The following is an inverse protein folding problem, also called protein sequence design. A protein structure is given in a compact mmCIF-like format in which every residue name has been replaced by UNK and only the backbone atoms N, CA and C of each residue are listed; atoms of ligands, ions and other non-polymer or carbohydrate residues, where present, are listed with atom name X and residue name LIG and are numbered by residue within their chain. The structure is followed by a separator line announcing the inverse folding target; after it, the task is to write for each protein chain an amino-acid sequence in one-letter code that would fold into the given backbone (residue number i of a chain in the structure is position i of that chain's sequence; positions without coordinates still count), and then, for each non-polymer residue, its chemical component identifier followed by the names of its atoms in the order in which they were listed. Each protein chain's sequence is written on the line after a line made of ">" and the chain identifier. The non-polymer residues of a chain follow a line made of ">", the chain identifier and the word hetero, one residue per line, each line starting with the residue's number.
data_IF_575727092774
#
_entry.id   IF_575727092774
#
_cell.length_a   1.000
_cell.length_b   1.000
_cell.length_c   1.000
_cell.angle_alpha   90.00
_cell.angle_beta   90.00
_cell.angle_gamma   90.00
#
_symmetry.space_group_name_H-M   'P 1'
#
loop_
_entity.id
_entity.type
_entity.pdbx_description
1 polymer ?
#
# COMPACT_ATOMS: atom_id res chain seq x y z
N UNK A 1 4.32 -28.89 24.94
CA UNK A 1 2.85 -28.40 25.23
C UNK A 1 3.07 -27.00 25.42
N UNK A 2 2.38 -26.47 24.03
CA UNK A 2 2.10 -25.19 24.37
C UNK A 2 0.45 -24.98 25.11
N UNK A 3 0.91 -24.16 26.29
CA UNK A 3 -0.18 -23.56 27.26
C UNK A 3 -0.96 -23.08 26.61
N UNK A 4 -2.50 -23.67 26.81
CA UNK A 4 -3.52 -23.25 26.01
C UNK A 4 -3.90 -21.47 26.30
N UNK A 5 -3.64 -21.39 27.87
CA UNK A 5 -4.25 -20.47 28.75
C UNK A 5 -3.40 -19.44 28.28
N UNK A 6 -2.41 -18.81 26.84
CA UNK A 6 -1.46 -17.85 26.53
C UNK A 6 -1.96 -17.46 25.42
N UNK A 7 -3.28 -17.77 24.53
CA UNK A 7 -3.81 -17.15 23.67
C UNK A 7 -4.73 -16.28 24.42
N UNK A 8 -5.51 -16.05 25.18
CA UNK A 8 -6.29 -14.99 25.28
C UNK A 8 -5.45 -13.78 25.63
N UNK A 9 -4.28 -12.98 25.69
CA UNK A 9 -3.69 -11.86 25.40
C UNK A 9 -3.49 -11.43 24.51
N UNK A 10 -4.07 -11.49 23.22
CA UNK A 10 -3.83 -11.20 22.27
C UNK A 10 -4.45 -10.03 22.20
N UNK A 11 -3.64 -8.73 21.99
CA UNK A 11 -4.96 -7.34 22.02
C UNK A 11 -5.98 -7.77 20.71
N UNK A 12 -7.03 -7.10 21.13
CA UNK A 12 -7.77 -6.87 19.81
C UNK A 12 -8.12 -6.47 18.66
N UNK A 13 -7.60 -7.06 17.61
CA UNK A 13 -7.19 -6.53 16.57
C UNK A 13 -8.52 -5.90 16.22
N UNK A 14 -8.55 -4.58 16.32
CA UNK A 14 -8.65 -3.07 15.97
C UNK A 14 -9.12 -3.31 14.56
N UNK A 15 -9.39 -4.01 13.29
CA UNK A 15 -9.78 -3.91 12.47
C UNK A 15 -10.65 -5.01 12.19
N UNK A 16 -11.50 -5.62 12.90
CA UNK A 16 -12.22 -7.05 13.11
C UNK A 16 -13.75 -6.71 13.08
N UNK A 17 -14.95 -6.52 11.61
CA UNK A 17 -15.91 -6.44 12.37
C UNK A 17 -16.42 -7.58 12.91
N UNK A 18 -17.37 -7.54 14.04
CA UNK A 18 -17.67 -8.98 14.34
C UNK A 18 -18.38 -10.17 13.38
N UNK A 19 -18.78 -11.41 13.42
CA UNK A 19 -19.30 -12.02 12.71
C UNK A 19 -20.22 -12.31 12.82
N UNK A 20 -21.36 -11.85 11.83
CA UNK A 20 -22.55 -11.68 11.69
C UNK A 20 -23.39 -13.19 12.03
N UNK A 21 -24.96 -12.90 12.28
CA UNK A 21 -25.38 -14.33 12.76
C UNK A 21 -26.01 -14.95 11.88
N UNK A 22 -25.65 -15.15 10.01
CA UNK A 22 -25.67 -15.57 9.37
C UNK A 22 -24.44 -16.44 9.53
N UNK A 23 -22.97 -16.23 9.40
CA UNK A 23 -21.94 -16.82 9.88
C UNK A 23 -22.28 -17.97 10.57
N UNK A 24 -22.73 -18.04 11.96
CA UNK A 24 -22.82 -18.22 13.31
C UNK A 24 -23.90 -19.74 12.10
N UNK A 25 -25.00 -19.60 11.83
CA UNK A 25 -25.88 -20.09 11.51
C UNK A 25 -25.10 -21.55 10.49
N UNK A 26 -24.25 -21.16 9.51
CA UNK A 26 -23.91 -22.13 8.80
C UNK A 26 -23.38 -23.36 9.29
N UNK A 27 -22.61 -22.69 10.38
CA UNK A 27 -21.40 -23.71 10.98
C UNK A 27 -22.26 -25.30 11.96
N UNK A 28 -24.18 -25.46 11.79
CA UNK A 28 -24.11 -26.30 12.34
C UNK A 28 -24.36 -27.86 12.06
N UNK A 29 -23.30 -27.75 10.72
CA UNK A 29 -23.12 -29.21 10.51
C UNK A 29 -21.58 -29.74 10.29
N UNK A 30 -20.99 -30.91 11.19
CA UNK A 30 -20.33 -31.43 11.57
C UNK A 30 -18.71 -31.54 10.76
N UNK A 31 -19.12 -31.20 9.44
CA UNK A 31 -17.43 -31.75 8.80
C UNK A 31 -16.99 -30.36 7.99
N UNK A 32 -18.05 -29.02 7.67
CA UNK A 32 -17.59 -28.50 7.00
C UNK A 32 -16.78 -27.61 7.39
N UNK A 33 -15.70 -27.99 7.04
CA UNK A 33 -14.07 -26.96 6.73
C UNK A 33 -14.38 -25.40 6.02
N UNK A 34 -15.72 -25.26 5.33
CA UNK A 34 -16.24 -24.76 4.27
C UNK A 34 -16.56 -23.02 5.11
N UNK A 35 -16.13 -22.00 5.00
CA UNK A 35 -16.39 -20.94 5.27
C UNK A 35 -16.94 -19.88 3.96
N UNK A 36 -18.10 -19.15 4.12
CA UNK A 36 -18.91 -18.61 2.91
C UNK A 36 -18.43 -17.44 3.74
N UNK A 37 -17.65 -16.20 2.69
CA UNK A 37 -17.97 -14.71 3.15
C UNK A 37 -17.91 -13.65 1.75
N UNK A 38 -18.82 -12.95 1.72
CA UNK A 38 -18.89 -11.95 0.46
C UNK A 38 -19.02 -12.41 -0.73
N UNK A 39 -19.67 -13.88 -0.84
CA UNK A 39 -19.86 -14.88 -2.21
C UNK A 39 -18.47 -15.53 -2.73
N UNK A 40 -17.32 -15.74 -1.29
CA UNK A 40 -16.50 -16.45 -1.80
C UNK A 40 -16.69 -17.79 -0.79
N UNK A 41 -16.27 -18.59 -1.25
CA UNK A 41 -15.43 -20.18 -0.59
C UNK A 41 -14.41 -20.21 0.00
N UNK A 42 -13.71 -20.18 0.95
CA UNK A 42 -12.44 -20.69 2.15
C UNK A 42 -13.22 -22.36 2.35
N UNK A 43 -11.98 -23.26 2.04
CA UNK A 43 -12.04 -25.21 2.43
C UNK A 43 -10.44 -25.03 2.86
N UNK A 44 -10.83 -25.91 3.87
CA UNK A 44 -9.32 -26.57 4.23
C UNK A 44 -9.04 -27.89 3.90
N UNK A 45 -8.90 -28.53 2.88
CA UNK A 45 -8.79 -30.03 2.78
C UNK A 45 -7.43 -30.48 2.05
N UNK A 46 -6.87 -31.93 2.34
CA UNK A 46 -5.24 -31.94 2.43
C UNK A 46 -4.42 -31.48 2.29
N UNK A 47 -4.22 -30.50 3.87
CA UNK A 47 -3.29 -29.32 4.29
C UNK A 47 -2.84 -28.33 3.26
N UNK A 48 -4.11 -28.22 2.36
CA UNK A 48 -4.41 -26.97 1.70
C UNK A 48 -5.34 -25.95 1.66
N UNK A 49 -4.88 -24.80 2.03
CA UNK A 49 -6.17 -23.74 1.68
C UNK A 49 -6.90 -23.67 0.68
N UNK A 50 -7.83 -23.29 0.16
CA UNK A 50 -8.72 -23.32 -0.85
C UNK A 50 -9.48 -21.76 -0.82
N UNK A 51 -9.30 -20.97 -2.16
CA UNK A 51 -10.22 -20.35 -2.13
C UNK A 51 -11.32 -20.62 -3.29
N UNK A 52 -12.44 -20.37 -3.47
CA UNK A 52 -13.33 -20.70 -4.20
C UNK A 52 -12.42 -22.40 -5.25
N UNK A 53 -12.63 -23.40 -4.78
CA UNK A 53 -11.76 -24.63 -4.80
C UNK A 53 -10.09 -24.27 -5.68
N UNK A 54 -9.59 -23.16 -5.57
CA UNK A 54 -8.59 -22.72 -6.15
C UNK A 54 -7.21 -22.80 -5.05
N UNK A 55 -6.35 -23.52 -5.05
CA UNK A 55 -5.17 -23.54 -4.10
C UNK A 55 -4.76 -21.89 -4.03
N UNK A 56 -4.78 -21.30 -2.87
CA UNK A 56 -4.95 -20.30 -2.21
C UNK A 56 -3.15 -19.80 -2.08
N UNK A 57 -2.14 -20.75 -1.97
CA UNK A 57 -0.76 -20.50 -1.68
C UNK A 57 -0.42 -20.65 -3.19
N UNK A 58 -1.17 -20.72 -3.96
CA UNK A 58 -0.43 -20.76 -5.44
C UNK A 58 -1.07 -19.72 -6.07
N UNK A 59 -2.09 -19.13 -5.40
CA UNK A 59 -2.99 -17.95 -6.16
C UNK A 59 -2.39 -16.46 -5.58
N UNK A 60 -1.79 -16.38 -4.67
CA UNK A 60 -0.96 -16.00 -3.83
C UNK A 60 0.54 -15.74 -4.82
N UNK A 61 0.77 -16.87 -5.15
CA UNK A 61 2.59 -16.89 -5.76
C UNK A 61 2.22 -16.24 -7.09
N UNK A 62 0.86 -16.68 -8.11
CA UNK A 62 1.37 -16.29 -9.34
C UNK A 62 0.90 -14.98 -9.59
N UNK A 63 0.03 -14.27 -9.19
CA UNK A 63 -0.94 -13.21 -8.93
C UNK A 63 0.03 -12.13 -8.47
N UNK A 64 1.39 -11.84 -8.45
CA UNK A 64 1.93 -11.07 -7.75
C UNK A 64 1.98 -9.69 -8.27
N UNK A 65 1.96 -9.55 -9.47
CA UNK A 65 1.53 -7.67 -9.81
C UNK A 65 0.51 -7.35 -10.48
N UNK A 66 -0.61 -8.39 -9.93
CA UNK A 66 -1.81 -7.71 -11.46
C UNK A 66 -2.85 -7.65 -10.19
N UNK A 67 -2.67 -7.37 -9.01
CA UNK A 67 -3.95 -7.44 -8.06
C UNK A 67 -3.61 -6.25 -7.25
N UNK A 68 -4.26 -5.01 -7.14
CA UNK A 68 -4.64 -3.96 -6.13
C UNK A 68 -3.97 -4.18 -4.92
N UNK A 69 -3.35 -2.89 -3.97
CA UNK A 69 -3.61 -3.26 -2.43
C UNK A 69 -4.80 -3.38 -1.85
N UNK A 70 -5.81 -2.98 -2.63
CA UNK A 70 -7.21 -3.30 -2.03
C UNK A 70 -7.62 -4.58 -2.04
N UNK A 71 -7.15 -5.46 -3.24
CA UNK A 71 -8.16 -6.79 -3.44
C UNK A 71 -6.61 -7.61 -2.61
N UNK A 72 -5.53 -7.28 -1.54
CA UNK A 72 -4.96 -8.15 -0.92
C UNK A 72 -5.47 -7.04 0.21
N UNK A 73 -5.62 -6.19 0.72
CA UNK A 73 -5.96 -5.95 1.99
C UNK A 73 -7.04 -7.15 2.69
N UNK A 74 -8.34 -6.57 1.30
CA UNK A 74 -9.45 -7.53 1.68
C UNK A 74 -9.54 -9.27 1.97
N UNK A 75 -8.82 -9.99 1.37
CA UNK A 75 -8.16 -11.02 1.08
C UNK A 75 -7.40 -11.01 2.63
N UNK A 76 -6.79 -10.69 3.28
CA UNK A 76 -6.40 -10.59 4.90
C UNK A 76 -7.31 -10.59 5.48
N UNK A 77 -7.99 -9.52 5.16
CA UNK A 77 -9.18 -9.50 6.35
C UNK A 77 -9.88 -11.04 6.45
N UNK A 78 -10.45 -11.18 5.08
CA UNK A 78 -11.45 -12.68 4.92
C UNK A 78 -10.50 -13.66 5.33
N UNK A 79 -9.03 -13.81 5.04
CA UNK A 79 -8.32 -15.03 6.18
C UNK A 79 -8.46 -14.79 7.44
N UNK A 80 -8.34 -13.71 8.23
CA UNK A 80 -8.70 -13.72 9.70
C UNK A 80 -9.77 -13.89 10.21
N UNK A 81 -10.89 -13.24 9.05
CA UNK A 81 -12.22 -14.18 9.42
C UNK A 81 -11.95 -15.81 10.00
N UNK A 82 -12.03 -16.29 8.44
CA UNK A 82 -11.60 -17.58 8.36
C UNK A 82 -11.21 -18.38 9.22
N UNK A 83 -9.72 -17.69 9.90
CA UNK A 83 -9.30 -18.15 11.25
C UNK A 83 -9.91 -18.26 12.20
N UNK A 84 -10.63 -17.21 12.53
CA UNK A 84 -11.31 -16.70 14.04
C UNK A 84 -12.48 -17.61 13.71
N UNK A 85 -13.34 -17.85 12.57
CA UNK A 85 -14.24 -18.81 12.21
C UNK A 85 -14.06 -20.31 12.46
N UNK A 86 -12.97 -20.60 12.27
CA UNK A 86 -12.06 -21.76 12.32
C UNK A 86 -11.77 -22.85 14.20
N UNK A 87 -11.37 -21.42 14.26
CA UNK A 87 -11.24 -21.60 15.96
C UNK A 87 -12.65 -21.87 16.64
N UNK A 88 -13.37 -21.30 15.91
CA UNK A 88 -15.03 -21.38 16.99
C UNK A 88 -15.88 -23.01 16.58
N UNK A 89 -15.82 -23.03 15.50
CA UNK A 89 -16.82 -24.11 14.94
C UNK A 89 -15.91 -25.38 14.54
N UNK A 90 -14.86 -25.11 14.57
CA UNK A 90 -13.63 -26.79 14.11
C UNK A 90 -13.04 -27.34 15.31
N UNK A 91 -13.62 -28.56 16.01
CA UNK A 91 -13.45 -29.64 16.77
C UNK A 91 -11.63 -30.19 16.86
N UNK A 92 -10.87 -30.61 15.60
CA UNK A 92 -10.21 -31.19 15.17
C UNK A 92 -8.81 -30.23 15.84
N UNK A 93 -8.50 -30.09 16.82
CA UNK A 93 -7.23 -29.14 17.32
C UNK A 93 -6.54 -29.86 16.14
N UNK A 94 -5.37 -30.62 16.07
CA UNK A 94 -4.32 -30.58 14.75
C UNK A 94 -4.40 -30.48 13.68
N UNK A 95 -5.78 -30.45 12.90
CA UNK A 95 -5.67 -29.65 11.65
C UNK A 95 -6.18 -28.43 11.63
N UNK A 96 -6.48 -27.79 12.81
CA UNK A 96 -6.42 -26.32 13.42
C UNK A 96 -5.07 -25.87 13.43
N UNK A 97 -3.97 -26.48 14.16
CA UNK A 97 -3.13 -26.04 14.22
C UNK A 97 -1.81 -25.61 12.82
N UNK A 98 -2.49 -27.12 11.81
CA UNK A 98 -1.57 -26.57 10.33
C UNK A 98 -2.55 -25.60 9.70
N UNK A 99 -3.61 -25.17 10.24
CA UNK A 99 -4.73 -24.37 9.42
C UNK A 99 -3.98 -22.82 9.81
N UNK A 100 -4.03 -22.95 11.37
CA UNK A 100 -3.19 -21.68 12.09
C UNK A 100 -1.68 -21.33 11.10
N UNK A 101 -1.07 -22.19 11.14
CA UNK A 101 -0.06 -22.03 10.24
C UNK A 101 0.38 -21.68 9.05
N UNK A 102 -0.77 -22.59 8.02
CA UNK A 102 -1.13 -22.19 6.92
C UNK A 102 -1.59 -20.76 6.67
N UNK A 103 -2.70 -19.69 7.31
CA UNK A 103 -3.39 -18.69 7.34
C UNK A 103 -1.83 -17.73 7.79
N UNK A 104 -1.14 -17.80 9.06
CA UNK A 104 -0.27 -16.89 9.12
C UNK A 104 0.62 -16.24 8.00
N UNK A 105 0.99 -18.36 7.76
CA UNK A 105 2.54 -18.06 6.39
C UNK A 105 1.68 -17.39 5.22
N UNK A 106 0.50 -17.18 5.28
CA UNK A 106 -0.31 -16.63 3.42
C UNK A 106 -0.14 -15.31 4.04
N UNK A 107 -0.91 -14.48 5.13
CA UNK A 107 -1.21 -13.89 5.94
C UNK A 107 0.67 -12.47 6.04
N UNK A 108 1.54 -13.53 6.50
CA UNK A 108 2.89 -12.59 6.35
C UNK A 108 2.93 -12.58 4.59
N UNK A 109 2.81 -13.44 3.89
CA UNK A 109 2.95 -13.07 2.10
C UNK A 109 2.43 -11.88 1.91
N UNK A 110 0.99 -12.09 2.04
CA UNK A 110 0.12 -10.71 1.49
C UNK A 110 0.27 -9.33 2.23
N UNK A 111 0.98 -9.37 3.35
CA UNK A 111 1.07 -8.19 4.16
C UNK A 111 2.88 -7.16 3.50
N UNK A 112 3.71 -8.59 3.28
CA UNK A 112 4.39 -8.19 2.67
C UNK A 112 4.56 -7.22 1.42
N UNK A 113 3.47 -7.91 0.66
CA UNK A 113 3.04 -7.35 -0.72
C UNK A 113 1.93 -6.04 -0.51
N UNK A 114 1.71 -6.08 0.54
CA UNK A 114 0.48 -4.70 1.27
C UNK A 114 2.02 -3.45 1.38
N UNK A 115 2.61 -3.57 1.88
CA UNK A 115 3.62 -3.16 2.39
C UNK A 115 4.72 -3.14 1.25
N UNK A 116 5.15 -4.09 0.43
CA UNK A 116 5.51 -3.59 -0.73
C UNK A 116 5.13 -2.48 -1.82
N UNK A 117 3.55 -2.78 -1.93
CA UNK A 117 2.95 -1.56 -2.70
C UNK A 117 2.63 -0.44 -2.12
N UNK A 118 2.53 -0.11 -0.87
CA UNK A 118 2.59 0.67 -0.21
C UNK A 118 4.20 1.60 -0.15
N UNK A 119 5.26 0.86 -0.26
CA UNK A 119 6.33 1.51 -0.18
C UNK A 119 6.68 2.22 -1.24
N UNK A 120 5.92 1.02 -2.52
CA UNK A 120 5.86 1.52 -3.79
C UNK A 120 5.13 3.07 -4.63
N UNK A 121 4.25 3.61 -3.13
CA UNK A 121 3.15 4.41 -2.95
C UNK A 121 3.47 4.87 -2.13
N UNK A 122 4.46 5.66 -1.62
CA UNK A 122 5.00 6.52 -0.47
C UNK A 122 4.26 7.78 -0.83
N UNK A 123 3.21 8.17 0.15
CA UNK A 123 2.72 9.33 0.00
C UNK A 123 1.42 10.04 -1.32
N UNK A 124 1.27 8.81 -1.72
CA UNK A 124 0.62 8.82 -2.84
C UNK A 124 1.56 9.19 -4.11
N UNK A 125 3.06 8.97 -4.15
CA UNK A 125 3.77 9.46 -4.90
C UNK A 125 4.40 7.98 -5.51
N UNK A 126 3.87 7.24 -6.35
CA UNK A 126 4.61 6.46 -7.35
C UNK A 126 5.69 7.03 -8.16
N UNK A 127 6.35 5.95 -8.30
CA UNK A 127 7.51 6.12 -9.28
C UNK A 127 8.26 4.89 -9.68
N UNK A 128 8.65 4.37 -10.81
CA UNK A 128 9.84 3.48 -11.36
C UNK A 128 10.59 4.34 -12.22
N UNK A 129 11.77 3.48 -12.28
CA UNK A 129 12.91 3.72 -13.93
C UNK A 129 12.21 2.75 -14.66
N UNK A 130 11.98 3.40 -16.20
CA UNK A 130 12.18 2.74 -17.24
C UNK A 130 12.99 3.52 -18.53
N UNK A 131 13.81 2.60 -18.77
CA UNK A 131 14.36 3.05 -19.70
C UNK A 131 15.63 4.08 -19.06
N UNK A 132 15.76 4.14 -18.17
CA UNK A 132 16.67 4.72 -17.43
C UNK A 132 16.44 6.32 -16.97
N UNK A 133 15.05 6.63 -17.82
CA UNK A 133 14.11 7.47 -17.25
C UNK A 133 13.43 7.68 -16.10
N UNK A 134 13.35 8.66 -15.25
CA UNK A 134 12.58 8.86 -13.86
C UNK A 134 11.01 8.79 -13.98
N UNK A 135 10.07 8.13 -13.82
CA UNK A 135 8.64 8.24 -13.60
C UNK A 135 8.14 8.36 -12.72
N UNK A 136 7.67 9.56 -12.07
CA UNK A 136 6.75 9.84 -11.05
C UNK A 136 5.12 10.26 -11.58
N UNK A 137 4.26 8.98 -10.58
CA UNK A 137 2.52 9.08 -11.38
C UNK A 137 2.29 9.40 -12.40
N UNK A 138 3.46 8.50 -13.23
CA UNK A 138 3.21 7.92 -14.54
C UNK A 138 3.82 9.79 -15.58
N UNK A 139 4.40 10.45 -14.71
CA UNK A 139 5.06 11.60 -15.41
C UNK A 139 6.41 11.29 -15.38
N UNK A 140 7.19 11.62 -16.78
CA UNK A 140 8.68 11.60 -17.39
C UNK A 140 9.09 12.96 -16.51
N UNK A 141 9.96 12.72 -15.49
CA UNK A 141 10.55 13.78 -14.94
C UNK A 141 11.40 14.94 -15.98
N UNK A 142 12.59 13.88 -16.55
CA UNK A 142 13.41 14.28 -17.40
C UNK A 142 13.10 14.86 -18.82
N UNK A 143 11.73 14.13 -19.10
CA UNK A 143 10.56 15.30 -20.27
C UNK A 143 10.14 16.41 -20.05
N UNK A 144 9.39 17.11 -18.86
CA UNK A 144 8.70 17.86 -17.78
C UNK A 144 10.04 18.86 -17.80
N UNK A 145 11.47 18.89 -17.35
CA UNK A 145 12.39 19.49 -17.06
C UNK A 145 12.46 19.99 -18.67
N UNK A 146 13.09 19.20 -19.42
CA UNK A 146 13.02 19.80 -20.74
C UNK A 146 12.35 20.73 -21.82
N UNK A 147 10.81 20.36 -21.14
CA UNK A 147 9.83 21.72 -22.11
C UNK A 147 9.99 22.81 -20.91
N UNK A 148 10.14 22.48 -19.85
CA UNK A 148 10.20 23.53 -18.80
C UNK A 148 11.47 24.98 -19.31
N UNK A 149 12.35 24.09 -19.50
CA UNK A 149 13.72 24.81 -19.86
C UNK A 149 13.30 25.43 -21.11
N UNK A 150 12.86 24.87 -22.48
CA UNK A 150 12.42 25.49 -23.64
C UNK A 150 11.13 26.44 -23.81
N UNK A 151 10.25 26.53 -22.79
CA UNK A 151 9.28 27.15 -22.65
C UNK A 151 9.12 27.74 -20.60
N UNK A 152 10.02 28.92 -20.64
CA UNK A 152 9.98 29.34 -18.98
C UNK A 152 8.80 29.70 -18.71
N UNK A 153 7.60 29.34 -17.65
CA UNK A 153 6.38 29.95 -17.37
C UNK A 153 6.06 29.71 -16.04
N UNK A 154 5.48 30.81 -15.20
CA UNK A 154 5.18 30.69 -14.23
C UNK A 154 4.77 29.33 -13.41
N UNK A 155 3.77 28.80 -14.54
CA UNK A 155 3.18 27.05 -14.14
C UNK A 155 4.03 25.90 -14.39
N UNK A 156 5.48 26.32 -15.24
CA UNK A 156 6.15 25.67 -14.85
C UNK A 156 7.19 25.36 -13.84
N UNK A 157 7.35 26.72 -13.38
CA UNK A 157 8.24 26.87 -12.32
C UNK A 157 7.13 26.30 -10.72
N UNK A 158 5.92 26.64 -10.61
CA UNK A 158 5.09 25.57 -10.13
C UNK A 158 5.08 24.52 -10.13
N UNK A 159 5.17 23.89 -11.15
CA UNK A 159 5.22 22.60 -11.04
C UNK A 159 6.45 22.04 -10.91
N UNK A 160 7.01 22.48 -11.38
CA UNK A 160 8.79 22.33 -11.02
C UNK A 160 8.82 22.10 -9.54
N UNK A 161 8.68 23.18 -8.65
CA UNK A 161 8.50 23.26 -7.16
C UNK A 161 7.50 21.90 -6.50
N UNK A 162 6.79 21.56 -7.08
CA UNK A 162 5.82 20.30 -6.98
C UNK A 162 6.33 18.94 -7.11
N UNK A 163 7.27 19.01 -8.56
CA UNK A 163 7.91 17.91 -8.51
C UNK A 163 9.00 17.44 -7.62
N UNK A 164 9.73 18.77 -7.30
CA UNK A 164 11.09 18.82 -6.45
C UNK A 164 10.59 18.10 -4.81
N UNK A 165 9.14 18.88 -4.64
CA UNK A 165 8.49 18.36 -3.19
C UNK A 165 8.43 16.64 -3.49
N UNK A 166 8.47 16.41 -4.34
CA UNK A 166 7.60 14.79 -4.10
C UNK A 166 9.22 13.74 -4.46
N UNK A 167 10.24 14.57 -5.25
CA UNK A 167 11.53 14.01 -5.03
C UNK A 167 11.63 14.01 -3.84
N UNK A 168 11.91 14.83 -2.95
CA UNK A 168 12.39 15.38 -1.53
C UNK A 168 11.59 14.22 -0.63
N UNK A 169 10.24 13.91 -0.90
CA UNK A 169 10.07 12.75 -0.59
C UNK A 169 10.29 11.44 -0.31
N UNK A 170 10.76 11.06 -1.95
CA UNK A 170 10.92 9.84 -2.17
C UNK A 170 12.91 9.71 -1.45
N UNK A 171 13.43 10.44 -1.50
CA UNK A 171 14.75 10.76 -1.21
C UNK A 171 15.02 10.64 0.54
N UNK A 172 13.76 11.16 1.08
CA UNK A 172 14.17 10.97 2.42
C UNK A 172 13.56 9.28 3.29
N UNK A 173 12.30 9.06 2.55
CA UNK A 173 11.68 7.59 2.77
C UNK A 173 12.79 6.52 2.21
N UNK A 174 13.45 6.77 0.92
CA UNK A 174 14.07 5.68 0.23
C UNK A 174 15.49 5.41 0.94
N UNK A 175 16.15 6.11 2.28
CA UNK A 175 17.56 6.28 2.91
C UNK A 175 18.47 5.48 3.05
N UNK A 176 17.30 3.86 2.83
CA UNK A 176 18.85 3.23 3.90
C UNK A 176 18.45 1.69 3.30
N UNK A 177 17.70 1.14 2.35
CA UNK A 177 18.32 -0.16 2.21
C UNK A 177 18.04 -0.70 0.79
N UNK A 178 17.91 -0.34 -0.22
CA UNK A 178 18.16 -1.26 -1.77
C UNK A 178 18.75 -0.89 -2.81
N UNK A 179 18.79 0.83 -3.38
CA UNK A 179 19.28 0.79 -4.50
C UNK A 179 19.79 2.51 -4.61
N UNK A 180 21.16 1.99 -4.89
CA UNK A 180 22.01 3.04 -4.74
C UNK A 180 21.80 3.87 -5.73
N UNK A 181 21.38 3.25 -6.93
CA UNK A 181 21.40 4.33 -8.45
C UNK A 181 20.31 4.57 -8.67
N UNK A 182 19.00 4.24 -7.94
CA UNK A 182 18.09 4.85 -8.17
C UNK A 182 18.35 6.27 -7.47
N UNK A 183 18.42 6.17 -5.95
CA UNK A 183 19.32 7.44 -4.94
C UNK A 183 19.99 8.19 -5.75
N UNK A 184 21.19 8.30 -6.63
CA UNK A 184 21.86 8.22 -7.60
C UNK A 184 21.02 9.82 -8.54
N UNK A 185 19.92 8.93 -9.32
CA UNK A 185 19.68 9.27 -9.96
C UNK A 185 18.08 10.64 -9.41
N UNK A 186 17.31 10.01 -8.76
CA UNK A 186 16.44 11.01 -7.86
C UNK A 186 17.67 12.48 -7.33
N UNK A 187 18.97 12.26 -6.74
CA UNK A 187 19.44 13.47 -6.59
C UNK A 187 19.82 13.99 -7.61
N UNK A 188 20.37 13.64 -8.62
CA UNK A 188 20.38 14.34 -10.31
C UNK A 188 18.93 15.26 -10.78
N UNK A 189 18.19 14.25 -10.82
CA UNK A 189 17.14 15.58 -11.09
C UNK A 189 16.81 16.42 -10.31
N UNK A 190 16.96 15.99 -8.75
CA UNK A 190 16.60 17.05 -7.30
C UNK A 190 17.45 18.34 -7.71
N UNK A 191 18.76 17.90 -8.15
CA UNK A 191 19.59 19.22 -8.30
C UNK A 191 19.79 20.05 -9.68
N UNK A 192 19.18 19.38 -10.59
CA UNK A 192 18.94 19.85 -12.02
C UNK A 192 17.79 20.74 -11.99
N UNK A 193 16.62 19.87 -10.99
CA UNK A 193 15.30 21.07 -10.91
C UNK A 193 15.54 22.45 -10.21
N UNK A 194 16.30 22.48 -8.74
CA UNK A 194 16.82 23.37 -8.53
C UNK A 194 17.32 24.20 -8.93
N UNK A 195 18.70 23.70 -9.55
CA UNK A 195 19.40 24.92 -10.90
C UNK A 195 18.55 25.46 -11.74
N UNK A 196 17.20 24.99 -12.32
CA UNK A 196 16.02 25.52 -13.22
C UNK A 196 15.72 26.70 -12.57
N UNK A 197 15.75 26.27 -11.42
CA UNK A 197 14.47 27.25 -10.32
C UNK A 197 14.83 28.18 -9.97
N UNK A 198 16.46 28.71 -9.85
CA UNK A 198 17.02 29.91 -9.61
C UNK A 198 17.41 30.49 -10.51
N UNK A 199 17.29 30.01 -11.92
CA UNK A 199 16.83 30.76 -13.31
C UNK A 199 15.44 31.95 -13.04
N UNK A 200 14.48 31.63 -12.66
CA UNK A 200 13.21 31.89 -12.54
C UNK A 200 13.33 33.13 -11.60
N UNK A 201 12.89 34.57 -12.34
CA UNK A 201 13.10 36.26 -11.47
C UNK A 201 12.19 35.66 -10.12
N UNK A 202 12.97 36.47 -9.05
CA UNK A 202 11.97 36.56 -7.89
C UNK A 202 11.05 36.76 -8.00
N UNK A 203 9.75 36.28 -7.40
CA UNK A 203 8.43 36.96 -7.27
C UNK A 203 8.25 38.57 -6.45
N UNK A 204 8.00 39.65 -7.52
CA UNK A 204 8.08 41.10 -7.33
C UNK A 204 6.66 40.60 -6.66
N UNK A 205 5.96 40.51 -5.17
CA UNK A 205 4.90 40.94 -4.70
C UNK A 205 4.78 42.73 -4.63
N UNK A 206 4.36 42.65 -5.46
CA UNK A 206 3.56 43.97 -5.56
C UNK A 206 2.68 43.93 -4.71
N UNK A 207 3.11 45.57 -3.21
CA UNK A 207 1.93 45.37 -2.42
C UNK A 207 0.91 46.27 -2.95
N UNK A 208 -0.54 46.60 -2.47
CA UNK A 208 -1.02 47.40 -3.11
C UNK A 208 -0.96 49.01 -2.91
N UNK A 209 -0.88 49.78 -3.03
CA UNK A 209 -0.70 51.11 -2.62
C UNK A 209 -1.32 51.36 -1.46
N UNK A 210 -0.74 52.03 -0.47
CA UNK A 210 -1.52 52.33 0.94
C UNK A 210 -3.11 53.14 0.37
N UNK A 211 -3.70 52.46 0.73
CA UNK A 211 -5.37 53.27 0.97
C UNK A 211 -4.99 54.61 1.75
N UNK A 212 -5.48 55.71 0.85
CA UNK A 212 -5.85 56.90 1.32
C UNK A 212 -7.05 56.38 2.29
N UNK A 213 -6.82 56.35 3.40
CA UNK A 213 -7.85 56.12 4.79
C UNK A 213 -7.74 57.72 5.18
N UNK A 214 -9.26 58.73 4.39
CA UNK A 214 -9.63 59.12 5.19
C UNK A 214 -9.40 61.11 5.99
N UNK A 215 -8.98 61.42 5.33
CA UNK A 215 -9.47 62.93 5.48
C UNK A 215 -10.53 63.11 5.73
N UNK A 216 -10.88 62.37 7.14
CA UNK A 216 -12.15 62.79 8.27
C UNK A 216 -12.22 64.30 8.07
N UNK A 217 -12.70 65.37 7.08
CA UNK A 217 -12.99 67.18 7.78
C UNK A 217 -14.31 66.97 8.45
#
# INVERSE_FOLDING_TARGET
>A
MVDLRQIQNLPPRVDQRPLTAEDQRSALQPQAWRFNIEGENFDFKKGKLLLNGQDLAEHVSTNLSQMGAYYWTNLARRLGRYRDWAMLHVEDTEALGRLFGLVNALLAKVYGRIKKKFNETIQGVSFHLEDGELIINGINVGACLSMVQKKRSQKGKIFLKGLRGRLTVLLENHGHSSVEHIRDTLENFAAKIDLELEVYPPEVIALPPPSEEGEET
#
